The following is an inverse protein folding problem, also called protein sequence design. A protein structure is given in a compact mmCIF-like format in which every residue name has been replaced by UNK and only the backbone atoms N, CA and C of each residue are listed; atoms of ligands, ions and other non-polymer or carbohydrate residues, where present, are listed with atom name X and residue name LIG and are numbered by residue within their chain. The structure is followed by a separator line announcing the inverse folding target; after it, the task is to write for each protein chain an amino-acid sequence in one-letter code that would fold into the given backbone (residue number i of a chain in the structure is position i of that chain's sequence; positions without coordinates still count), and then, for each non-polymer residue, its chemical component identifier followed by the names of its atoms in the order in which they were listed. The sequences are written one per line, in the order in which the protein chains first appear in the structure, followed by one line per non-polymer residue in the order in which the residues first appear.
data_IF_091913113368
#
_entry.id   IF_091913113368
#
_cell.length_a   1.000
_cell.length_b   1.000
_cell.length_c   1.000
_cell.angle_alpha   90.00
_cell.angle_beta   90.00
_cell.angle_gamma   90.00
#
_symmetry.space_group_name_H-M   'P 1'
#
loop_
_entity.id
_entity.type
_entity.pdbx_description
1 polymer ?
#
# COMPACT_ATOMS: atom_id res chain seq x y z
N UNK A 1 14.26 -12.35 1.14
CA UNK A 1 15.29 -12.26 2.32
C UNK A 1 16.32 -10.78 1.39
N UNK A 2 16.73 -10.58 2.35
CA UNK A 2 17.40 -8.77 2.01
C UNK A 2 18.97 -9.95 1.08
N UNK A 3 19.05 -9.21 0.13
CA UNK A 3 20.30 -9.64 -0.46
C UNK A 3 21.75 -8.34 -0.44
N UNK A 4 22.54 -8.53 -0.26
CA UNK A 4 23.82 -7.50 -0.45
C UNK A 4 23.58 -6.59 -1.61
N UNK A 5 23.13 -6.99 -2.38
CA UNK A 5 22.96 -6.18 -4.21
C UNK A 5 21.71 -5.06 -4.00
N UNK A 6 20.64 -5.59 -2.01
CA UNK A 6 19.54 -4.65 -2.21
C UNK A 6 19.61 -3.92 -0.91
N UNK A 7 20.90 -3.89 -0.33
CA UNK A 7 21.08 -3.51 0.68
C UNK A 7 21.12 -2.01 1.23
N UNK A 8 21.26 -0.89 0.37
CA UNK A 8 20.99 0.11 0.44
C UNK A 8 18.74 0.20 0.62
N UNK A 9 18.13 -0.70 0.40
CA UNK A 9 16.88 -0.08 0.29
C UNK A 9 16.41 -1.18 1.36
N UNK A 10 16.97 -2.52 1.53
CA UNK A 10 16.70 -2.96 2.60
C UNK A 10 17.11 -2.30 4.20
N UNK A 11 18.33 -1.38 4.19
CA UNK A 11 18.84 -1.03 5.44
C UNK A 11 17.95 0.61 5.95
N UNK A 12 16.63 0.76 5.23
CA UNK A 12 15.25 1.39 5.60
C UNK A 12 14.02 0.96 5.52
N UNK A 13 13.93 -0.47 4.81
CA UNK A 13 12.58 -1.13 4.86
C UNK A 13 12.01 -0.99 6.19
N UNK A 14 12.78 -1.85 6.59
CA UNK A 14 12.55 -2.90 7.85
C UNK A 14 11.68 -2.28 9.25
N UNK A 15 12.34 -1.21 9.30
CA UNK A 15 11.97 -0.50 10.51
C UNK A 15 11.74 1.45 10.41
N UNK A 16 11.19 1.72 9.18
CA UNK A 16 10.54 2.80 8.91
C UNK A 16 9.46 2.85 9.78
N UNK A 17 9.43 4.08 10.20
CA UNK A 17 8.18 4.85 11.61
C UNK A 17 7.38 4.98 10.41
N UNK A 18 7.09 4.40 9.10
CA UNK A 18 5.58 4.76 8.49
C UNK A 18 5.61 3.08 7.68
N UNK A 19 4.77 2.89 7.21
CA UNK A 19 4.37 2.22 6.00
C UNK A 19 3.12 2.23 4.82
N UNK A 20 3.67 1.96 4.10
CA UNK A 20 2.95 2.53 2.54
C UNK A 20 1.86 0.91 1.92
N UNK A 21 0.73 1.14 1.39
CA UNK A 21 0.16 0.31 0.62
C UNK A 21 0.06 0.91 -1.09
N UNK A 22 0.35 1.02 -2.13
CA UNK A 22 -0.42 1.25 -3.18
C UNK A 22 -1.57 0.50 -3.81
N UNK A 23 -2.34 0.51 -4.11
CA UNK A 23 -3.86 0.07 -5.25
C UNK A 23 -3.25 0.38 -6.56
N UNK A 24 -3.14 -0.45 -7.68
CA UNK A 24 -2.96 0.02 -8.38
C UNK A 24 -4.31 -1.40 -9.59
N UNK A 25 -5.06 -0.33 -10.05
CA UNK A 25 -5.42 -1.03 -11.57
C UNK A 25 -5.03 -0.60 -12.80
N UNK A 26 -4.80 -1.30 -13.52
CA UNK A 26 -4.43 -1.10 -14.96
C UNK A 26 -5.12 -1.98 -15.98
N UNK A 27 -4.98 -1.96 -17.50
CA UNK A 27 -5.97 -1.87 -18.52
C UNK A 27 -5.58 -1.82 -19.39
N UNK A 28 -5.02 -2.58 -20.51
CA UNK A 28 -4.38 -2.59 -21.87
C UNK A 28 -3.74 -1.57 -21.97
N UNK A 29 -2.19 -1.73 -20.57
CA UNK A 29 -1.32 -0.76 -20.62
C UNK A 29 -1.26 0.94 -19.88
N UNK A 30 -2.86 0.90 -19.40
CA UNK A 30 -3.26 2.10 -19.21
C UNK A 30 -3.10 2.14 -17.63
N UNK A 31 -2.91 3.26 -16.77
CA UNK A 31 -3.00 2.78 -15.30
C UNK A 31 -4.30 3.76 -15.24
N UNK A 32 -5.66 2.80 -14.64
CA UNK A 32 -7.02 3.40 -14.66
C UNK A 32 -7.30 3.73 -12.67
N UNK A 33 -5.98 3.67 -12.21
CA UNK A 33 -5.73 3.95 -10.72
C UNK A 33 -4.63 3.64 -9.89
N UNK A 34 -3.80 4.53 -9.36
CA UNK A 34 -2.72 4.30 -8.47
C UNK A 34 -3.04 4.74 -7.05
N UNK A 35 -3.44 4.39 -6.62
CA UNK A 35 -3.62 4.96 -5.14
C UNK A 35 -2.62 4.79 -4.02
N UNK A 36 -2.35 5.61 -3.45
CA UNK A 36 -1.62 5.66 -1.98
C UNK A 36 -2.09 5.59 -0.82
N UNK A 37 -1.87 4.76 0.29
CA UNK A 37 -1.98 5.03 1.77
C UNK A 37 -1.21 4.58 2.61
N UNK A 38 -0.52 5.26 3.40
CA UNK A 38 -0.10 4.81 4.41
C UNK A 38 -0.52 5.36 6.03
N UNK A 39 0.19 4.84 6.91
CA UNK A 39 -0.25 4.98 8.29
C UNK A 39 1.31 5.32 9.11
N UNK A 40 1.49 6.12 9.83
CA UNK A 40 2.34 6.48 10.78
C UNK A 40 2.57 5.66 12.19
N UNK A 41 3.61 4.75 12.37
CA UNK A 41 3.82 3.74 13.70
C UNK A 41 4.12 5.02 14.66
N UNK A 42 3.66 5.95 15.08
CA UNK A 42 4.14 6.39 15.93
C UNK A 42 2.67 7.14 16.89
N UNK A 43 2.89 7.86 17.97
CA UNK A 43 1.63 8.22 18.78
C UNK A 43 0.92 9.37 18.55
N UNK A 44 0.96 9.69 17.30
CA UNK A 44 0.03 11.04 16.59
C UNK A 44 -0.66 10.31 15.84
N UNK A 45 -0.85 8.62 15.38
CA UNK A 45 -1.76 8.37 14.25
C UNK A 45 -1.78 8.88 13.44
N UNK A 46 -0.89 9.47 12.65
CA UNK A 46 -0.96 10.12 11.04
C UNK A 46 -1.61 8.96 9.99
N UNK A 47 -2.25 9.83 9.21
CA UNK A 47 -2.16 8.78 7.93
C UNK A 47 -2.47 9.56 6.66
N UNK A 48 -2.16 9.12 5.80
CA UNK A 48 -2.09 10.04 4.53
C UNK A 48 -2.30 9.27 3.08
N UNK A 49 -3.73 10.02 2.04
CA UNK A 49 -3.55 8.96 1.14
C UNK A 49 -3.59 9.80 -0.10
N UNK A 50 -3.28 9.58 -1.25
CA UNK A 50 -3.44 10.23 -2.41
C UNK A 50 -3.70 9.54 -3.72
N UNK A 51 -4.41 9.81 -4.55
CA UNK A 51 -4.77 9.30 -6.12
C UNK A 51 -3.54 10.25 -7.24
N UNK A 52 -2.37 8.62 -7.03
CA UNK A 52 -1.51 9.53 -7.60
C UNK A 52 -1.76 9.89 -9.51
N UNK A 53 -2.75 9.57 -9.91
CA UNK A 53 -3.19 10.16 -11.46
C UNK A 53 -3.57 11.53 -11.07
N UNK A 54 -3.85 11.88 -10.36
CA UNK A 54 -4.29 13.25 -10.44
C UNK A 54 -3.50 14.28 -9.21
N UNK A 55 -3.06 13.38 -7.81
CA UNK A 55 -1.96 14.66 -7.58
C UNK A 55 -0.63 13.71 -7.69
N UNK A 56 0.44 13.66 -8.84
CA UNK A 56 1.69 13.16 -8.47
C UNK A 56 2.20 13.82 -7.77
N UNK A 57 2.37 15.01 -7.11
CA UNK A 57 3.04 15.57 -6.13
C UNK A 57 2.50 15.20 -4.92
N UNK A 58 1.69 14.43 -4.31
CA UNK A 58 1.04 14.05 -2.86
C UNK A 58 0.76 15.65 -2.12
N UNK A 59 0.67 16.51 -2.55
CA UNK A 59 0.11 17.96 -2.42
C UNK A 59 -0.91 17.58 -1.35
N UNK A 60 -2.18 17.32 -1.64
CA UNK A 60 -3.13 17.13 -1.01
C UNK A 60 -3.71 15.78 -0.38
N UNK A 61 -3.18 15.47 1.06
CA UNK A 61 -3.84 14.45 1.59
C UNK A 61 -5.41 14.26 1.96
N UNK A 62 -5.59 13.36 1.28
CA UNK A 62 -7.44 12.98 1.00
C UNK A 62 -7.96 11.64 1.92
N UNK A 63 -6.58 11.34 3.03
CA UNK A 63 -6.50 10.15 3.98
C UNK A 63 -8.33 10.84 5.00
N UNK A 64 -8.10 11.68 5.55
CA UNK A 64 -9.05 12.28 6.13
C UNK A 64 -11.10 12.12 5.85
N UNK A 65 -10.66 12.34 4.15
CA UNK A 65 -12.32 12.52 3.55
C UNK A 65 -12.24 10.63 3.32
N UNK A 66 -11.49 10.13 3.27
CA UNK A 66 -11.95 8.90 3.14
C UNK A 66 -13.09 8.28 3.98
N UNK A 67 -14.08 7.23 3.29
CA UNK A 67 -15.19 6.22 4.60
C UNK A 67 -14.14 5.78 5.56
N UNK A 68 -14.63 5.45 6.36
CA UNK A 68 -13.64 4.85 7.52
C UNK A 68 -13.93 3.31 7.02
N UNK A 69 -14.74 2.60 6.25
CA UNK A 69 -14.19 0.99 6.16
C UNK A 69 -13.79 0.93 5.10
N UNK A 70 -13.34 1.96 4.01
CA UNK A 70 -11.65 2.02 2.82
C UNK A 70 -10.72 2.46 3.73
N UNK A 71 -10.90 2.66 5.15
CA UNK A 71 -9.41 3.08 5.71
C UNK A 71 -9.24 1.53 6.15
N UNK A 72 -10.36 1.39 6.90
CA UNK A 72 -9.94 0.23 7.75
C UNK A 72 -9.72 -0.82 6.76
N UNK A 73 -10.05 -1.00 5.25
CA UNK A 73 -9.55 -2.36 3.89
C UNK A 73 -8.30 -1.64 4.07
N UNK A 74 -7.82 -0.79 3.85
CA UNK A 74 -6.07 -0.80 3.46
C UNK A 74 -5.14 -0.64 4.92
N UNK A 75 -5.83 -0.32 5.62
CA UNK A 75 -5.48 -0.57 7.18
C UNK A 75 -4.87 -1.98 7.57
N UNK A 76 -5.75 -3.39 6.96
CA UNK A 76 -5.92 -4.38 7.21
C UNK A 76 -5.07 -5.18 6.34
N UNK A 77 -5.26 -4.24 4.89
CA UNK A 77 -4.06 -4.70 3.54
C UNK A 77 -2.61 -4.68 4.00
N UNK A 78 -2.43 -3.21 4.49
CA UNK A 78 -1.08 -2.77 4.88
C UNK A 78 -0.26 -3.35 6.44
N UNK A 79 -1.07 -3.79 7.32
CA UNK A 79 -0.94 -5.17 8.27
C UNK A 79 -0.53 -6.33 7.90
N UNK A 80 -1.49 -6.62 6.68
CA UNK A 80 -1.08 -8.10 6.18
C UNK A 80 0.14 -8.35 5.37
N UNK A 81 0.68 -7.47 4.75
CA UNK A 81 1.65 -6.99 3.91
C UNK A 81 2.70 -6.76 4.56
N UNK A 82 2.92 -6.15 6.04
CA UNK A 82 4.16 -5.82 6.58
C UNK A 82 4.50 -7.22 7.39
N UNK A 83 3.84 -8.01 7.65
CA UNK A 83 3.45 -9.36 8.48
C UNK A 83 3.89 -10.57 7.52
N UNK A 84 3.54 -10.29 6.21
CA UNK A 84 3.75 -11.74 5.51
C UNK A 84 5.28 -11.82 5.23
N UNK A 85 5.61 -12.84 5.27
CA UNK A 85 6.25 -14.13 4.67
C UNK A 85 6.93 -15.11 3.63
N UNK A 86 7.62 -14.94 2.47
CA UNK A 86 8.10 -15.15 1.19
C UNK A 86 7.03 -15.63 0.75
N UNK A 87 6.54 -16.81 0.57
CA UNK A 87 5.13 -17.02 -0.57
C UNK A 87 3.25 -16.60 0.00
N UNK A 88 3.85 -15.89 0.98
CA UNK A 88 2.61 -15.62 1.38
C UNK A 88 1.82 -14.38 1.50
N UNK A 89 2.70 -13.55 0.70
CA UNK A 89 3.06 -12.41 0.59
C UNK A 89 2.18 -12.08 -0.76
N UNK A 90 2.21 -13.24 -1.27
CA UNK A 90 1.54 -13.60 -2.94
C UNK A 90 0.40 -13.61 -3.20
N UNK A 91 -0.37 -14.09 -1.50
CA UNK A 91 -1.34 -14.39 -1.36
C UNK A 91 -2.52 -13.14 -1.61
N UNK A 92 -2.38 -12.21 -1.47
CA UNK A 92 -2.42 -10.60 -1.62
C UNK A 92 -2.67 -10.33 -3.50
N UNK A 93 -1.30 -10.42 -3.88
CA UNK A 93 -1.67 -10.27 -5.15
C UNK A 93 -2.46 -11.20 -6.54
N UNK A 94 -2.58 -12.16 -5.99
CA UNK A 94 -3.49 -13.63 -6.57
C UNK A 94 -4.63 -13.25 -5.92
N UNK A 95 -6.23 -12.45 -7.03
CA UNK A 95 -7.33 -12.72 -7.39
C UNK A 95 -8.20 -13.83 -6.31
N UNK A 96 -8.04 -14.30 -5.19
CA UNK A 96 -8.64 -14.76 -4.38
C UNK A 96 -9.41 -14.94 -2.85
N UNK A 97 -8.77 -14.13 -2.31
CA UNK A 97 -9.41 -13.85 -0.75
C UNK A 97 -10.01 -12.40 -0.76
N UNK A 98 -10.44 -11.71 -1.84
CA UNK A 98 -11.02 -10.41 -1.60
C UNK A 98 -11.85 -10.39 -2.74
N UNK A 99 -13.37 -10.94 -2.53
CA UNK A 99 -14.50 -11.16 -3.54
C UNK A 99 -14.58 -10.23 -4.99
N UNK A 100 -14.75 -11.23 -6.09
CA UNK A 100 -15.18 -11.03 -7.38
C UNK A 100 -15.82 -9.76 -7.56
N UNK A 101 -15.74 -8.66 -6.31
CA UNK A 101 -16.27 -7.23 -6.89
C UNK A 101 -14.61 -5.99 -7.19
N UNK A 102 -13.59 -6.36 -6.60
CA UNK A 102 -12.76 -5.09 -7.20
C UNK A 102 -11.53 -5.91 -7.87
N UNK A 103 -10.72 -5.37 -8.39
CA UNK A 103 -9.87 -5.62 -9.64
C UNK A 103 -8.26 -4.93 -9.55
N UNK A 104 -8.30 -4.88 -8.31
CA UNK A 104 -7.12 -4.07 -7.67
C UNK A 104 -5.82 -4.67 -7.53
N UNK A 105 -4.89 -4.62 -7.54
CA UNK A 105 -3.39 -4.93 -7.37
C UNK A 105 -2.80 -4.08 -6.63
N UNK A 106 -1.92 -4.74 -5.16
CA UNK A 106 -1.88 -4.04 -4.14
C UNK A 106 -0.37 -4.21 -3.94
N UNK A 107 0.03 -3.24 -3.87
CA UNK A 107 1.84 -3.15 -3.64
C UNK A 107 2.33 -2.76 -1.92
N UNK A 108 2.96 -3.28 -1.34
CA UNK A 108 3.75 -2.93 -0.40
C UNK A 108 4.99 -1.90 -0.72
N UNK A 109 4.80 -0.55 -0.30
CA UNK A 109 6.08 0.84 -0.53
C UNK A 109 6.70 1.17 0.36
N UNK A 110 7.80 1.12 0.36
CA UNK A 110 8.88 1.44 1.25
C UNK A 110 9.11 2.66 1.93
#
# INVERSE_FOLDING_TARGET
MCTEDAACHCQDARNNTYACVRELEWKSGEDLRTFLYCEFRDNEHFVEAYDLLSDPYQMNNVAYEMLPSSRAIYSLVLKNLTNCIGSTCRMYNSRSYINKINKYQWEYVD
#
